data_IF_173310987906
#
_entry.id   IF_173310987906
#
_cell.length_a   1.000
_cell.length_b   1.000
_cell.length_c   1.000
_cell.angle_alpha   90.00
_cell.angle_beta   90.00
_cell.angle_gamma   90.00
#
_symmetry.space_group_name_H-M   'P 1'
#
loop_
_entity.id
_entity.type
_entity.pdbx_description
1 polymer ?
#
# COMPACT_ATOMS: atom_id res chain seq x y z
N UNK A 1 2.40 -19.08 -18.43
CA UNK A 1 3.41 -18.09 -17.78
C UNK A 1 3.61 -17.66 -16.70
N UNK A 2 4.76 -17.62 -16.03
CA UNK A 2 5.14 -17.62 -14.75
C UNK A 2 5.89 -16.45 -14.89
N UNK A 3 5.55 -15.60 -13.64
CA UNK A 3 6.33 -14.18 -13.34
C UNK A 3 7.14 -14.45 -11.93
N UNK A 4 8.27 -14.22 -11.86
CA UNK A 4 8.54 -14.38 -10.17
C UNK A 4 8.81 -12.35 -9.90
N UNK A 5 8.52 -12.15 -8.97
CA UNK A 5 8.49 -10.84 -8.27
C UNK A 5 9.06 -10.66 -7.38
N UNK A 6 9.61 -9.20 -7.21
CA UNK A 6 10.58 -9.07 -6.39
C UNK A 6 9.89 -7.63 -6.09
N UNK A 7 9.65 -7.81 -4.58
CA UNK A 7 9.26 -6.57 -3.75
C UNK A 7 10.33 -6.34 -2.22
N UNK A 8 11.01 -4.69 -3.05
CA UNK A 8 12.13 -4.60 -2.14
C UNK A 8 12.18 -2.32 -1.47
N UNK A 9 10.98 -1.81 -1.99
CA UNK A 9 10.78 -0.96 -2.24
C UNK A 9 11.01 0.13 -0.63
N UNK A 10 10.78 -1.01 0.67
CA UNK A 10 10.99 0.16 1.70
C UNK A 10 11.45 -0.95 2.75
N UNK A 11 10.73 -1.41 3.54
CA UNK A 11 11.03 -2.41 4.56
C UNK A 11 10.46 -3.38 4.77
N UNK A 12 10.08 -4.40 3.74
CA UNK A 12 9.44 -5.68 3.54
C UNK A 12 10.53 -6.12 2.63
N UNK A 13 10.79 -7.46 2.84
CA UNK A 13 11.78 -7.84 1.25
C UNK A 13 10.47 -9.09 1.10
N UNK A 14 9.63 -8.84 -0.26
CA UNK A 14 8.53 -9.63 -0.29
C UNK A 14 9.02 -10.57 -2.04
N UNK A 15 8.94 -11.56 -2.20
CA UNK A 15 9.07 -13.10 -3.20
C UNK A 15 7.93 -13.80 -3.47
N UNK A 16 7.50 -13.67 -4.92
CA UNK A 16 5.89 -14.75 -5.12
C UNK A 16 6.44 -14.83 -6.71
N UNK A 17 5.77 -15.87 -6.99
CA UNK A 17 5.59 -16.45 -8.09
C UNK A 17 4.12 -16.45 -8.71
N UNK A 18 3.60 -16.00 -9.68
CA UNK A 18 2.63 -16.22 -10.48
C UNK A 18 2.18 -16.77 -11.58
N UNK A 19 1.53 -17.37 -11.35
CA UNK A 19 0.89 -18.33 -12.80
C UNK A 19 -0.45 -17.52 -13.72
N UNK A 20 -0.24 -17.58 -15.23
CA UNK A 20 -1.24 -16.65 -15.34
C UNK A 20 -2.68 -17.34 -15.32
N UNK A 21 -2.46 -18.95 -15.49
CA UNK A 21 -3.85 -19.91 -15.22
C UNK A 21 -3.62 -20.50 -13.53
N UNK A 22 -2.70 -20.24 -12.82
CA UNK A 22 -2.78 -21.76 -11.41
C UNK A 22 -3.13 -20.12 -10.52
N UNK A 23 -2.81 -19.18 -10.84
CA UNK A 23 -2.85 -17.53 -10.16
C UNK A 23 -1.69 -17.83 -8.79
N UNK A 24 -1.39 -17.55 -7.96
CA UNK A 24 -0.15 -17.45 -7.00
C UNK A 24 0.20 -19.00 -6.57
N UNK A 25 1.47 -19.25 -7.38
CA UNK A 25 2.25 -20.40 -6.59
C UNK A 25 2.82 -20.23 -5.57
N UNK A 26 3.39 -19.27 -5.14
CA UNK A 26 4.31 -19.04 -4.01
C UNK A 26 4.28 -17.78 -3.30
N UNK A 27 4.36 -17.21 -2.32
CA UNK A 27 4.66 -15.92 -1.31
C UNK A 27 5.56 -15.88 -0.06
N UNK A 28 6.30 -15.60 -0.56
CA UNK A 28 7.45 -15.52 0.70
C UNK A 28 7.26 -13.58 1.51
N UNK A 29 7.67 -13.29 2.27
CA UNK A 29 7.47 -12.30 2.77
C UNK A 29 8.45 -12.54 4.03
N UNK A 30 9.48 -11.48 3.93
CA UNK A 30 10.36 -10.94 5.32
C UNK A 30 10.51 -9.26 5.73
N UNK A 31 9.25 -8.88 6.95
CA UNK A 31 9.71 -8.24 7.14
C UNK A 31 10.50 -7.36 7.92
N UNK A 32 11.30 -6.28 7.84
CA UNK A 32 12.53 -5.77 9.12
C UNK A 32 11.73 -4.84 10.10
N UNK A 33 10.58 -4.89 9.95
CA UNK A 33 10.02 -4.33 10.98
C UNK A 33 10.53 -4.00 12.65
N UNK A 34 10.98 -5.26 12.65
CA UNK A 34 11.54 -5.54 14.56
C UNK A 34 13.08 -4.76 14.14
N UNK A 35 14.00 -4.95 12.92
CA UNK A 35 14.74 -4.03 13.03
C UNK A 35 15.15 -2.42 13.04
N UNK A 36 13.88 -2.03 12.78
CA UNK A 36 13.62 -0.75 12.34
C UNK A 36 12.78 -0.43 13.81
N UNK A 37 12.37 -0.76 14.77
CA UNK A 37 11.66 -0.50 16.04
C UNK A 37 12.57 0.19 16.98
N UNK A 38 13.55 -0.20 16.79
CA UNK A 38 14.69 0.56 17.92
C UNK A 38 15.07 1.76 17.50
N UNK A 39 14.61 2.32 16.36
CA UNK A 39 14.81 3.20 15.43
C UNK A 39 13.74 4.47 15.52
N UNK A 40 12.43 3.84 15.97
CA UNK A 40 11.64 4.17 15.51
C UNK A 40 10.87 4.84 13.95
N UNK A 41 11.36 4.02 13.03
CA UNK A 41 11.26 4.42 11.77
C UNK A 41 11.88 3.55 11.03
N UNK A 42 11.61 3.76 9.64
CA UNK A 42 12.56 3.01 8.52
C UNK A 42 13.98 3.68 8.76
N UNK A 43 14.74 2.84 8.69
CA UNK A 43 16.31 3.36 8.28
C UNK A 43 16.56 3.18 6.91
N UNK A 44 16.66 3.97 5.98
CA UNK A 44 17.27 3.46 4.35
C UNK A 44 18.54 2.53 4.51
N UNK A 45 19.45 2.81 5.06
CA UNK A 45 20.81 2.52 5.03
C UNK A 45 20.88 0.23 5.04
N UNK A 46 20.00 0.76 6.28
CA UNK A 46 20.03 -0.99 7.31
C UNK A 46 18.70 -1.58 6.43
N UNK A 47 17.51 -1.12 5.59
CA UNK A 47 16.93 -1.93 5.05
C UNK A 47 17.38 -2.00 3.97
N UNK A 48 18.35 -0.84 3.12
CA UNK A 48 19.21 -1.74 2.06
C UNK A 48 20.01 -2.85 1.97
N UNK A 49 20.69 -2.65 3.24
CA UNK A 49 21.66 -3.76 3.75
C UNK A 49 20.75 -5.71 4.15
N UNK A 50 19.89 -5.04 4.96
CA UNK A 50 18.95 -6.55 4.85
C UNK A 50 18.66 -7.29 3.54
N UNK A 51 17.77 -6.49 2.53
CA UNK A 51 17.52 -7.12 1.47
C UNK A 51 18.21 -7.42 0.69
N UNK A 52 19.58 -6.67 0.93
CA UNK A 52 21.09 -7.97 -0.03
C UNK A 52 20.81 -9.28 -0.07
N UNK A 53 21.13 -9.38 2.17
CA UNK A 53 21.04 -10.51 3.01
C UNK A 53 19.54 -11.56 2.60
N UNK A 54 18.37 -10.97 2.21
CA UNK A 54 17.17 -11.52 2.45
C UNK A 54 16.66 -11.65 0.96
N UNK A 55 16.75 -11.07 -0.19
CA UNK A 55 16.56 -11.60 -1.81
C UNK A 55 16.79 -12.54 -2.15
N UNK A 56 17.86 -13.16 -2.41
CA UNK A 56 18.43 -14.57 -2.86
C UNK A 56 17.80 -15.65 -2.34
N UNK A 57 17.90 -15.72 -0.53
CA UNK A 57 17.17 -16.47 -0.08
C UNK A 57 15.90 -17.25 -0.26
N UNK A 58 15.31 -15.98 0.22
CA UNK A 58 13.59 -15.97 -0.44
C UNK A 58 13.13 -16.36 -1.35
N UNK A 59 14.15 -16.23 -2.91
CA UNK A 59 13.36 -16.89 -4.13
C UNK A 59 13.76 -18.18 -4.03
N UNK A 60 15.04 -18.48 -3.48
CA UNK A 60 14.89 -20.03 -3.34
C UNK A 60 14.42 -20.72 -2.58
N UNK A 61 13.46 -19.88 -2.03
CA UNK A 61 12.41 -20.29 -1.10
C UNK A 61 11.32 -20.81 -1.45
N UNK A 62 10.85 -19.39 -2.45
CA UNK A 62 9.72 -19.64 -3.37
C UNK A 62 9.63 -20.28 -4.33
N UNK A 63 10.29 -20.53 -5.27
CA UNK A 63 11.11 -21.73 -6.48
C UNK A 63 10.80 -22.89 -5.30
N UNK A 64 11.08 -23.38 -4.37
CA UNK A 64 10.76 -24.65 -3.47
C UNK A 64 9.37 -25.02 -3.20
N UNK A 65 8.91 -23.55 -2.21
CA UNK A 65 7.49 -23.91 -2.20
C UNK A 65 6.89 -24.31 -3.52
N UNK A 66 6.66 -23.32 -4.42
CA UNK A 66 6.23 -23.51 -5.71
C UNK A 66 6.29 -25.14 -7.13
N UNK A 67 7.37 -25.65 -6.11
CA UNK A 67 7.98 -27.14 -6.47
C UNK A 67 8.70 -26.48 -8.34
N UNK A 68 9.59 -25.53 -8.65
CA UNK A 68 9.85 -24.91 -9.87
C UNK A 68 11.71 -24.76 -9.96
N UNK A 69 11.93 -24.21 -10.79
CA UNK A 69 13.44 -24.19 -11.19
C UNK A 69 13.35 -22.90 -11.88
N UNK A 70 14.56 -22.56 -12.27
CA UNK A 70 14.88 -21.28 -12.66
C UNK A 70 14.51 -21.37 -14.14
N UNK A 71 14.35 -22.39 -14.96
CA UNK A 71 14.03 -23.20 -16.51
C UNK A 71 12.56 -23.10 -16.56
N UNK A 72 11.82 -22.75 -15.49
CA UNK A 72 10.18 -22.10 -15.21
C UNK A 72 9.59 -21.34 -15.51
N UNK A 73 10.56 -20.59 -15.07
CA UNK A 73 10.18 -18.57 -15.06
C UNK A 73 10.15 -18.40 -16.42
N UNK A 74 9.31 -17.44 -16.94
CA UNK A 74 9.35 -16.81 -17.96
C UNK A 74 9.10 -15.68 -18.09
N UNK A 75 9.46 -14.75 -16.55
CA UNK A 75 9.90 -13.42 -16.85
C UNK A 75 10.37 -13.15 -14.82
N UNK A 76 11.15 -11.70 -15.01
CA UNK A 76 11.40 -11.50 -13.84
C UNK A 76 10.82 -10.01 -13.33
N UNK A 77 10.00 -9.93 -12.61
CA UNK A 77 9.32 -8.33 -12.02
C UNK A 77 10.37 -7.92 -11.08
N UNK A 78 10.00 -6.84 -10.93
CA UNK A 78 10.96 -6.30 -9.54
C UNK A 78 10.35 -4.79 -10.03
N UNK A 79 10.36 -4.00 -8.76
CA UNK A 79 9.64 -3.25 -8.14
C UNK A 79 10.66 -2.04 -8.82
N UNK A 80 10.36 -1.15 -9.33
CA UNK A 80 11.43 -0.06 -10.01
C UNK A 80 11.21 1.33 -9.39
N UNK A 81 10.10 1.88 -8.64
CA UNK A 81 9.78 2.56 -7.92
C UNK A 81 8.34 3.02 -7.73
N UNK A 82 7.58 3.79 -6.96
CA UNK A 82 8.51 4.51 -5.97
C UNK A 82 8.78 4.03 -4.84
N UNK A 83 10.31 4.56 -4.03
CA UNK A 83 10.51 3.82 -2.57
C UNK A 83 11.92 4.27 -2.56
N UNK A 84 12.78 3.76 -1.28
CA UNK A 84 13.91 4.17 -1.41
C UNK A 84 15.13 3.83 -1.97
N UNK A 85 15.63 4.87 -2.57
CA UNK A 85 16.34 4.77 -3.70
C UNK A 85 17.62 3.22 -3.61
N UNK A 86 17.91 3.27 -2.33
CA UNK A 86 18.98 1.64 -2.01
C UNK A 86 18.04 0.28 -1.93
N UNK A 87 17.27 0.37 -1.40
CA UNK A 87 16.06 -0.57 -1.39
C UNK A 87 15.72 -1.05 -2.99
N UNK A 88 15.41 -0.15 -3.84
CA UNK A 88 14.88 -0.38 -4.73
C UNK A 88 16.07 -1.00 -5.80
N UNK A 89 17.51 -0.79 -5.43
CA UNK A 89 18.70 -1.00 -6.39
C UNK A 89 18.61 -2.34 -6.31
N UNK A 90 18.98 -2.53 -5.01
CA UNK A 90 18.93 -4.42 -4.48
C UNK A 90 18.02 -4.77 -5.66
N UNK A 91 16.68 -4.94 -5.45
CA UNK A 91 16.00 -5.87 -5.86
C UNK A 91 16.12 -5.49 -7.49
N UNK A 92 15.88 -4.43 -7.89
CA UNK A 92 16.36 -3.90 -9.99
C UNK A 92 17.56 -4.87 -10.11
N UNK A 93 18.73 -4.54 -9.06
CA UNK A 93 19.99 -5.66 -9.53
C UNK A 93 19.94 -7.16 -9.38
N UNK A 94 19.53 -7.71 -8.47
CA UNK A 94 19.17 -9.13 -8.49
C UNK A 94 18.00 -9.40 -9.51
N UNK A 95 16.68 -8.90 -9.74
CA UNK A 95 15.88 -9.53 -11.05
C UNK A 95 16.48 -8.99 -11.94
N UNK A 96 17.41 -8.07 -12.30
CA UNK A 96 17.67 -8.09 -13.84
C UNK A 96 19.12 -9.13 -14.21
N UNK A 97 20.00 -9.22 -12.93
CA UNK A 97 20.28 -10.31 -13.08
C UNK A 97 20.21 -11.84 -13.13
N UNK A 98 19.37 -12.39 -12.66
CA UNK A 98 18.22 -13.09 -12.76
C UNK A 98 17.36 -13.54 -14.08
N UNK A 99 17.24 -12.58 -14.88
CA UNK A 99 16.32 -12.12 -15.70
C UNK A 99 17.69 -12.76 -17.08
N UNK A 100 18.62 -11.82 -16.77
CA UNK A 100 19.87 -12.31 -17.84
C UNK A 100 20.33 -13.71 -17.43
N UNK A 101 20.30 -13.84 -16.42
CA UNK A 101 20.93 -14.94 -16.50
C UNK A 101 19.84 -16.52 -16.59
N UNK A 102 18.95 -15.97 -16.72
CA UNK A 102 17.60 -17.13 -16.91
C UNK A 102 17.42 -17.60 -18.40
N UNK A 103 17.84 -15.83 -19.19
CA UNK A 103 17.82 -15.35 -20.75
C UNK A 103 15.85 -15.03 -20.56
N UNK A 104 15.34 -14.58 -20.11
CA UNK A 104 14.22 -14.12 -19.66
C UNK A 104 13.88 -12.47 -19.72
N UNK A 105 12.69 -12.21 -19.79
CA UNK A 105 12.84 -10.71 -19.55
C UNK A 105 12.41 -10.35 -18.43
N UNK A 106 13.61 -9.01 -18.02
CA UNK A 106 13.21 -8.49 -17.00
C UNK A 106 12.27 -7.09 -16.85
N UNK A 107 10.90 -6.85 -16.12
CA UNK A 107 9.85 -6.44 -15.85
C UNK A 107 9.79 -5.38 -14.90
N UNK A 108 9.85 -3.83 -15.30
CA UNK A 108 10.03 -2.99 -14.30
C UNK A 108 8.47 -2.70 -13.68
N UNK A 109 7.97 -2.77 -12.46
CA UNK A 109 6.93 -2.10 -11.94
C UNK A 109 7.05 -1.33 -10.86
N UNK A 110 5.84 -0.46 -11.40
CA UNK A 110 5.49 1.09 -10.13
C UNK A 110 5.09 0.36 -9.11
N UNK A 111 5.44 0.39 -8.02
CA UNK A 111 5.00 -0.21 -6.51
C UNK A 111 3.57 0.07 -6.52
N UNK A 112 3.41 1.39 -6.41
CA UNK A 112 1.80 2.11 -6.30
C UNK A 112 0.80 1.15 -7.21
N UNK A 113 1.15 0.47 -8.44
CA UNK A 113 0.47 -0.26 -9.33
C UNK A 113 -0.29 -1.60 -8.43
N UNK A 114 1.06 -2.16 -8.35
CA UNK A 114 1.22 -3.27 -7.63
C UNK A 114 -0.17 -3.50 -6.46
N UNK A 115 0.25 -2.20 -5.66
CA UNK A 115 -1.18 -2.10 -4.54
C UNK A 115 -2.70 -1.63 -4.71
N UNK A 116 -2.51 -1.00 -6.12
CA UNK A 116 -3.62 -0.63 -6.94
C UNK A 116 -4.64 -2.24 -7.66
N UNK A 117 -3.21 -3.24 -7.93
CA UNK A 117 -3.93 -4.15 -8.57
C UNK A 117 -4.31 -5.46 -7.39
N UNK A 118 -3.54 -5.21 -6.46
CA UNK A 118 -3.48 -6.13 -5.52
C UNK A 118 -4.83 -6.88 -5.21
N UNK A 119 -6.35 -6.10 -5.38
CA UNK A 119 -7.49 -6.69 -5.21
C UNK A 119 -7.86 -7.95 -6.18
N UNK A 120 -7.09 -7.53 -7.34
CA UNK A 120 -7.04 -8.75 -8.79
C UNK A 120 -6.89 -9.69 -8.55
N UNK A 121 -5.77 -10.17 -7.42
CA UNK A 121 -5.61 -11.59 -6.83
C UNK A 121 -6.38 -12.38 -6.38
N UNK A 122 -7.76 -11.48 -5.93
CA UNK A 122 -8.55 -12.25 -4.96
C UNK A 122 -9.69 -12.83 -6.05
N UNK A 123 -10.97 -13.60 -5.42
CA UNK A 123 -11.42 -14.13 -6.22
C UNK A 123 -12.52 -13.55 -7.26
N UNK A 124 -13.35 -12.95 -5.96
CA UNK A 124 -14.08 -11.18 -6.38
C UNK A 124 -13.30 -10.34 -6.51
N UNK A 125 -12.44 -9.96 -8.13
CA UNK A 125 -11.78 -8.97 -8.70
C UNK A 125 -12.31 -8.11 -9.22
N UNK A 126 -12.26 -6.91 -8.96
CA UNK A 126 -12.54 -5.59 -9.14
C UNK A 126 -12.75 -5.87 -10.83
N UNK A 127 -13.72 -5.50 -11.66
CA UNK A 127 -13.93 -4.86 -13.10
C UNK A 127 -13.85 -3.50 -13.26
N UNK A 128 -13.02 -3.31 -14.37
CA UNK A 128 -12.87 -1.22 -14.51
C UNK A 128 -14.28 -1.08 -15.74
N UNK A 129 -14.49 0.60 -15.43
CA UNK A 129 -14.00 1.27 -14.32
C UNK A 129 -14.42 1.39 -12.87
N UNK A 130 -13.44 1.99 -11.83
CA UNK A 130 -13.57 2.02 -10.84
C UNK A 130 -12.66 3.25 -9.86
N UNK A 131 -13.11 3.70 -8.81
CA UNK A 131 -12.58 4.99 -8.33
C UNK A 131 -11.55 3.98 -7.16
N UNK A 132 -10.17 4.26 -7.48
CA UNK A 132 -9.34 3.62 -5.96
C UNK A 132 -8.74 4.75 -5.15
N UNK A 133 -9.38 3.99 -3.72
CA UNK A 133 -8.66 4.57 -2.45
C UNK A 133 -6.58 4.15 -2.09
N UNK A 134 -5.96 4.74 -2.55
CA UNK A 134 -4.65 4.24 -1.98
C UNK A 134 -4.06 4.58 -1.14
N UNK A 135 -4.02 3.87 -0.16
CA UNK A 135 -3.55 4.65 1.43
C UNK A 135 -2.63 3.68 2.07
N UNK A 136 -1.34 4.37 2.16
CA UNK A 136 -0.25 3.66 2.82
C UNK A 136 0.25 4.54 4.06
N UNK A 137 1.52 4.40 4.42
CA UNK A 137 2.38 4.91 5.51
C UNK A 137 2.95 6.45 4.54
N UNK A 138 3.38 6.05 3.16
CA UNK A 138 3.61 7.03 2.44
C UNK A 138 2.81 7.72 1.46
N UNK A 139 1.49 7.35 0.72
CA UNK A 139 0.85 7.99 -0.03
C UNK A 139 -1.13 7.49 0.74
N UNK A 140 -1.26 8.63 0.48
CA UNK A 140 -3.38 8.84 0.22
C UNK A 140 -3.29 9.47 -0.74
N UNK A 141 -3.69 8.76 -1.93
CA UNK A 141 -4.52 8.97 -3.21
C UNK A 141 -6.00 8.70 -3.56
N UNK A 142 -6.93 9.21 -4.28
CA UNK A 142 -7.66 8.63 -5.24
C UNK A 142 -7.79 9.11 -6.29
N UNK A 143 -7.95 7.84 -7.05
CA UNK A 143 -7.34 7.21 -8.44
C UNK A 143 -8.92 7.05 -9.49
N UNK A 144 -9.08 7.45 -10.52
CA UNK A 144 -10.00 7.17 -11.22
C UNK A 144 -8.93 5.69 -12.26
N UNK A 145 -9.30 4.78 -12.19
CA UNK A 145 -8.83 3.93 -13.14
C UNK A 145 -9.96 3.06 -14.26
N UNK A 146 -9.58 3.52 -15.63
CA UNK A 146 -10.18 3.31 -16.37
C UNK A 146 -9.84 1.84 -17.05
N UNK A 147 -8.55 1.51 -16.66
CA UNK A 147 -7.86 0.00 -17.60
C UNK A 147 -6.53 0.73 -16.75
N UNK A 148 -5.96 -1.09 -17.10
CA UNK A 148 -4.37 -1.38 -17.16
C UNK A 148 -3.23 0.48 -17.52
N UNK A 149 -2.65 1.09 -16.99
CA UNK A 149 -1.99 1.82 -16.96
C UNK A 149 -2.69 3.17 -17.34
N UNK A 150 -3.75 3.06 -17.21
CA UNK A 150 -4.88 4.44 -17.87
C UNK A 150 -5.76 4.96 -16.25
N UNK A 151 -4.22 5.90 -15.48
CA UNK A 151 -4.84 6.22 -14.03
C UNK A 151 -4.72 7.55 -14.33
N UNK A 152 -5.91 8.32 -13.40
CA UNK A 152 -6.07 9.64 -13.35
C UNK A 152 -6.19 10.24 -11.77
N UNK A 153 -5.10 10.75 -11.85
CA UNK A 153 -5.27 11.40 -9.94
C UNK A 153 -6.45 12.66 -9.49
N UNK A 154 -7.21 11.96 -9.45
CA UNK A 154 -8.45 12.89 -8.45
C UNK A 154 -7.91 14.25 -7.64
N UNK A 155 -7.99 13.27 -6.57
CA UNK A 155 -7.26 13.92 -5.02
C UNK A 155 -6.22 13.47 -4.56
N UNK A 156 -4.95 13.89 -3.89
CA UNK A 156 -3.60 13.60 -2.51
C UNK A 156 -3.84 14.20 -1.64
N UNK A 157 -3.40 13.49 -0.59
CA UNK A 157 -2.79 14.13 0.53
C UNK A 157 -1.67 15.51 -0.06
N UNK A 158 -2.02 16.78 0.76
CA UNK A 158 -0.95 17.89 0.68
C UNK A 158 -0.07 18.04 1.30
N UNK A 159 0.15 17.32 2.27
CA UNK A 159 0.70 16.98 3.71
C UNK A 159 1.22 15.57 4.44
N UNK A 160 0.68 15.38 5.51
CA UNK A 160 0.76 14.03 5.98
C UNK A 160 -0.31 12.95 5.05
N UNK A 161 0.88 11.34 4.55
CA UNK A 161 -0.39 11.04 4.23
C UNK A 161 -0.91 10.18 5.57
N UNK A 162 -2.35 9.57 5.45
CA UNK A 162 -3.06 8.89 6.15
C UNK A 162 -2.64 8.03 7.63
N UNK A 163 -1.37 7.10 6.78
CA UNK A 163 -0.90 5.96 7.40
C UNK A 163 0.43 6.87 8.54
N UNK A 164 1.01 7.91 8.00
CA UNK A 164 2.03 8.44 8.60
C UNK A 164 1.64 9.36 9.62
N UNK A 165 0.07 9.85 9.82
CA UNK A 165 -0.45 10.32 10.66
C UNK A 165 -1.18 9.88 11.88
N UNK A 166 -1.16 8.48 11.71
CA UNK A 166 -1.54 7.10 12.01
C UNK A 166 -0.37 6.33 13.06
N UNK A 167 1.37 6.96 12.17
CA UNK A 167 2.03 5.96 13.00
C UNK A 167 2.83 7.30 14.27
N UNK A 168 2.67 8.73 13.64
CA UNK A 168 2.70 10.43 14.51
C UNK A 168 2.12 10.41 15.50
N UNK A 169 0.62 9.87 15.36
CA UNK A 169 -0.18 9.83 16.95
C UNK A 169 -0.22 9.10 17.57
N UNK A 170 0.12 7.61 16.51
CA UNK A 170 0.68 6.44 17.95
C UNK A 170 1.73 6.63 18.57
N UNK A 171 2.98 7.48 18.24
CA UNK A 171 3.64 7.56 18.97
C UNK A 171 3.64 8.70 20.08
N UNK A 172 2.90 9.98 19.83
CA UNK A 172 2.65 10.86 20.68
C UNK A 172 1.85 10.16 21.72
N UNK A 173 0.92 8.91 21.53
CA UNK A 173 0.17 8.69 22.81
C UNK A 173 1.05 7.51 23.68
N UNK A 174 2.04 7.17 23.07
CA UNK A 174 3.43 6.12 23.72
C UNK A 174 2.53 4.63 22.94
N UNK A 175 2.50 4.60 21.82
CA UNK A 175 2.75 3.60 21.58
C UNK A 175 3.99 3.19 20.39
N UNK A 176 3.93 1.70 20.08
CA UNK A 176 4.81 1.31 19.82
C UNK A 176 4.96 1.26 18.02
N UNK A 177 5.90 1.56 17.17
CA UNK A 177 5.52 1.03 15.67
C UNK A 177 5.57 -0.89 15.56
N UNK A 178 4.34 -1.00 14.41
CA UNK A 178 4.43 -0.07 13.36
C UNK A 178 2.61 0.30 14.60
N UNK A 179 2.56 1.98 14.35
CA UNK A 179 1.62 2.60 15.15
C UNK A 179 -0.14 2.61 14.97
N UNK A 180 -0.47 2.53 13.38
CA UNK A 180 -1.63 2.55 12.75
C UNK A 180 -2.46 1.15 13.59
N UNK A 181 -1.68 0.12 13.28
CA UNK A 181 -3.00 -0.99 14.12
C UNK A 181 -2.82 -0.82 15.87
N UNK A 182 -1.74 -0.25 16.63
CA UNK A 182 -1.81 -0.37 18.16
C UNK A 182 -2.51 0.93 18.23
N UNK A 183 -3.06 1.77 17.54
CA UNK A 183 -4.16 3.00 17.73
C UNK A 183 -5.40 2.67 17.57
N UNK A 184 -5.38 1.64 16.19
CA UNK A 184 -6.87 1.16 15.80
C UNK A 184 -6.97 0.65 17.51
N UNK A 185 -6.30 -0.68 17.80
CA UNK A 185 -6.66 -1.49 18.86
C UNK A 185 -7.21 -0.55 20.33
N UNK A 186 -6.28 0.64 20.37
CA UNK A 186 -6.55 1.60 21.47
C UNK A 186 -7.14 2.16 21.28
N UNK A 187 -8.33 2.75 19.88
CA UNK A 187 -9.39 3.53 19.80
C UNK A 187 -10.65 2.84 19.89
N UNK A 188 -10.44 1.44 19.77
CA UNK A 188 -11.53 0.36 19.99
C UNK A 188 -12.04 0.44 21.38
N UNK A 189 -11.03 0.51 22.28
CA UNK A 189 -11.74 0.97 24.10
C UNK A 189 -11.75 2.32 24.27
N UNK A 190 -11.93 3.15 23.57
CA UNK A 190 -12.16 4.89 23.70
C UNK A 190 -13.61 4.90 23.54
N UNK A 191 -14.48 5.72 24.04
CA UNK A 191 -15.56 6.65 24.02
C UNK A 191 -16.17 7.48 22.60
N UNK A 192 -16.80 6.78 22.14
CA UNK A 192 -17.33 7.33 20.82
C UNK A 192 -17.67 8.87 20.97
N UNK A 193 -17.44 9.83 20.64
CA UNK A 193 -18.21 11.24 20.45
C UNK A 193 -17.59 11.86 21.89
N UNK A 194 -16.62 11.60 22.78
CA UNK A 194 -16.01 12.45 23.61
C UNK A 194 -15.39 13.88 23.69
N UNK A 195 -14.38 13.16 22.42
CA UNK A 195 -14.12 14.34 21.57
C UNK A 195 -14.00 14.32 20.54
N UNK A 196 -14.27 15.42 19.68
CA UNK A 196 -14.48 15.90 18.35
C UNK A 196 -13.26 16.49 17.70
N UNK A 197 -12.93 15.62 16.89
CA UNK A 197 -11.64 16.28 15.59
C UNK A 197 -12.20 16.66 14.86
N UNK A 198 -11.72 17.69 14.00
CA UNK A 198 -12.29 18.29 12.78
C UNK A 198 -12.06 17.24 11.45
N UNK A 199 -12.37 17.10 10.80
CA UNK A 199 -12.37 16.60 9.33
C UNK A 199 -11.85 17.47 8.17
N UNK A 200 -10.45 17.51 8.17
CA UNK A 200 -9.62 18.51 7.34
C UNK A 200 -9.70 18.59 6.29
N UNK A 201 -10.01 19.90 5.08
CA UNK A 201 -11.00 20.02 3.89
C UNK A 201 -12.27 19.45 3.12
N UNK A 202 -13.14 18.96 4.21
CA UNK A 202 -14.42 18.41 3.99
C UNK A 202 -15.45 19.47 3.74
N UNK A 203 -15.10 20.85 4.62
CA UNK A 203 -15.75 21.52 4.20
C UNK A 203 -15.56 23.05 2.83
N UNK A 204 -14.63 21.92 2.28
CA UNK A 204 -14.23 22.98 0.62
C UNK A 204 -14.84 21.90 -0.45
N UNK A 205 -14.74 22.42 -1.83
CA UNK A 205 -14.57 21.47 -2.66
C UNK A 205 -13.22 20.79 -2.81
N UNK A 206 -13.38 19.78 -3.80
CA UNK A 206 -11.52 19.23 -4.67
C UNK A 206 -11.78 17.48 -3.53
N UNK A 207 -11.21 17.32 -3.77
CA UNK A 207 -10.57 16.08 -3.34
C UNK A 207 -9.47 15.64 -2.33
N UNK A 208 -8.58 16.75 -2.20
CA UNK A 208 -7.53 16.42 -1.56
C UNK A 208 -7.54 16.28 -0.79
N UNK A 209 -6.38 16.00 0.71
CA UNK A 209 -6.36 15.53 1.67
C UNK A 209 -5.56 16.34 2.34
N UNK A 210 -5.64 16.71 4.04
CA UNK A 210 -4.56 16.58 4.96
C UNK A 210 -4.68 16.25 6.46
N UNK A 211 -3.74 15.63 6.90
CA UNK A 211 -3.90 14.97 7.91
C UNK A 211 -3.16 15.83 9.29
N UNK A 212 -1.82 16.15 8.81
CA UNK A 212 -0.88 16.94 9.67
C UNK A 212 -1.24 17.59 10.80
N UNK A 213 -2.74 18.53 10.81
CA UNK A 213 -2.97 18.81 11.90
C UNK A 213 -3.79 17.80 12.71
N UNK A 214 -4.24 16.50 12.92
CA UNK A 214 -4.71 16.07 13.49
C UNK A 214 -3.70 15.78 14.88
N UNK A 215 -2.08 15.51 14.54
CA UNK A 215 -1.38 15.04 15.39
C UNK A 215 -1.76 16.08 16.50
N UNK A 216 -1.76 17.67 15.71
CA UNK A 216 -1.35 18.54 17.05
C UNK A 216 -2.64 18.96 17.57
N UNK A 217 -3.86 18.32 16.85
CA UNK A 217 -4.98 18.51 17.35
C UNK A 217 -5.11 17.29 18.87
N UNK A 218 -4.66 16.26 18.25
CA UNK A 218 -4.46 15.15 19.21
C UNK A 218 -3.25 15.68 20.82
N UNK A 219 -2.64 16.26 20.31
CA UNK A 219 -1.74 16.84 21.91
C UNK A 219 -2.33 17.66 22.49
N UNK A 220 -3.32 18.83 21.90
CA UNK A 220 -3.70 19.49 22.52
C UNK A 220 -4.56 18.50 23.14
N UNK A 221 -5.44 17.86 23.07
CA UNK A 221 -6.36 17.32 23.89
C UNK A 221 -5.89 16.85 24.87
N UNK A 222 -4.96 15.92 25.08
CA UNK A 222 -4.69 15.38 26.01
C UNK A 222 -3.94 16.23 27.02
N UNK A 223 -3.21 17.60 26.48
CA UNK A 223 -2.65 18.52 27.49
C UNK A 223 -3.62 18.92 28.24
N UNK A 224 -5.05 19.15 27.83
CA UNK A 224 -6.52 19.80 28.28
C UNK A 224 -7.40 18.65 28.86
N UNK A 225 -6.69 17.08 29.02
CA UNK A 225 -7.78 16.51 29.76
C UNK A 225 -7.18 15.77 30.43
N UNK A 226 -5.53 15.75 30.47
CA UNK A 226 -5.01 15.01 31.11
C UNK A 226 -4.49 13.63 30.00
N UNK A 227 -3.61 12.68 31.10
CA UNK A 227 -2.56 11.58 30.32
C UNK A 227 -3.20 10.21 30.80
N UNK A 228 -4.19 10.40 31.07
CA UNK A 228 -4.45 8.72 31.72
C UNK A 228 -5.16 7.93 30.20
N UNK A 229 -4.97 6.47 30.40
CA UNK A 229 -5.27 5.43 29.96
C UNK A 229 -6.71 5.66 28.80
N UNK A 230 -7.87 6.43 29.63
CA UNK A 230 -8.94 6.30 29.12
C UNK A 230 -9.18 7.84 28.12
N UNK A 231 -8.28 8.67 28.41
CA UNK A 231 -8.38 10.05 27.55
C UNK A 231 -7.07 9.89 26.44
N UNK A 232 -6.36 8.66 26.84
CA UNK A 232 -5.69 8.35 25.55
C UNK A 232 -6.58 7.38 24.50
N UNK A 233 -7.20 6.71 24.83
CA UNK A 233 -8.29 5.64 23.91
C UNK A 233 -9.33 6.55 23.71
N UNK A 234 -9.58 7.48 24.46
CA UNK A 234 -10.95 8.66 23.84
C UNK A 234 -10.07 9.57 22.42
N UNK A 235 -8.73 9.86 22.44
CA UNK A 235 -8.21 10.64 21.60
C UNK A 235 -8.06 9.93 20.70
N UNK A 236 -7.44 8.74 20.58
CA UNK A 236 -7.16 7.84 19.61
C UNK A 236 -8.47 7.59 19.07
N UNK A 237 -9.51 7.22 19.60
CA UNK A 237 -11.36 7.03 19.03
C UNK A 237 -11.47 8.00 18.10
N UNK A 238 -11.63 9.51 18.40
CA UNK A 238 -11.54 10.75 18.17
C UNK A 238 -10.53 10.81 16.76
N UNK A 239 -9.64 10.53 16.74
CA UNK A 239 -8.60 10.50 15.42
C UNK A 239 -8.80 9.93 14.54
N UNK A 240 -8.91 8.13 14.85
CA UNK A 240 -9.44 7.27 13.85
C UNK A 240 -10.70 7.61 13.06
N UNK A 241 -11.79 7.91 13.96
CA UNK A 241 -12.80 8.74 13.53
C UNK A 241 -12.80 9.90 12.71
N UNK A 242 -11.80 10.64 12.68
CA UNK A 242 -11.56 11.42 11.72
C UNK A 242 -11.09 11.23 10.72
N UNK A 243 -10.10 10.57 10.91
CA UNK A 243 -9.39 10.17 9.51
C UNK A 243 -10.38 9.37 8.40
N UNK A 244 -11.18 8.25 9.20
CA UNK A 244 -11.91 7.40 8.45
C UNK A 244 -13.16 8.21 7.90
N UNK A 245 -13.45 9.05 8.96
CA UNK A 245 -14.56 10.02 8.01
C UNK A 245 -14.04 10.89 6.39
N UNK A 246 -12.77 11.33 7.23
CA UNK A 246 -12.29 12.51 5.58
C UNK A 246 -12.27 11.42 5.01
N UNK A 247 -11.73 10.17 4.21
CA UNK A 247 -11.70 9.38 3.46
C UNK A 247 -12.98 9.04 2.66
N UNK A 248 -14.04 8.48 3.56
CA UNK A 248 -15.43 8.53 3.16
C UNK A 248 -15.77 9.68 2.59
N UNK A 249 -15.71 10.61 3.44
CA UNK A 249 -16.55 11.93 2.59
C UNK A 249 -15.97 11.66 1.09
N UNK A 250 -14.42 12.30 1.07
CA UNK A 250 -13.68 11.89 0.12
C UNK A 250 -13.81 11.05 -1.40
N UNK A 251 -14.13 9.47 -0.91
CA UNK A 251 -14.44 8.62 -1.54
C UNK A 251 -16.09 8.51 -2.32
N UNK A 252 -16.68 9.42 -1.24
CA UNK A 252 -18.10 9.24 -1.64
C UNK A 252 -18.10 10.83 -2.79
N UNK A 253 -17.51 11.62 -2.79
CA UNK A 253 -17.60 12.70 -3.75
C UNK A 253 -16.64 12.22 -4.88
N UNK A 254 -15.61 11.44 -5.17
CA UNK A 254 -15.16 11.17 -6.47
C UNK A 254 -15.82 10.17 -6.73
N UNK A 255 -16.58 9.19 -6.22
CA UNK A 255 -17.88 8.23 -6.72
C UNK A 255 -19.02 9.31 -7.38
N UNK A 256 -18.99 10.21 -6.68
CA UNK A 256 -20.07 11.32 -7.50
C UNK A 256 -19.44 11.79 -8.58
N UNK A 257 -18.09 12.30 -8.60
CA UNK A 257 -17.37 13.06 -9.70
C UNK A 257 -17.50 12.14 -10.83
N UNK A 258 -16.95 10.88 -10.71
CA UNK A 258 -16.85 10.00 -11.81
C UNK A 258 -17.90 8.96 -12.13
N UNK A 259 -19.08 9.30 -11.52
CA UNK A 259 -20.33 8.28 -11.62
C UNK A 259 -20.05 6.87 -11.18
N UNK A 260 -18.70 6.41 -11.13
CA UNK A 260 -18.85 5.11 -11.24
C UNK A 260 -19.43 4.32 -9.91
N UNK A 261 -19.19 2.87 -9.84
CA UNK A 261 -20.42 2.18 -9.22
C UNK A 261 -19.14 1.08 -8.10
N UNK A 262 -18.00 1.40 -8.51
CA UNK A 262 -17.09 0.55 -7.81
C UNK A 262 -15.62 0.97 -7.34
N UNK A 263 -15.91 1.09 -5.12
CA UNK A 263 -14.48 1.60 -5.24
C UNK A 263 -13.61 -0.14 -4.63
N UNK A 264 -12.11 0.27 -4.91
CA UNK A 264 -10.87 -0.05 -4.40
C UNK A 264 -10.65 0.19 -3.10
N UNK A 265 -9.85 -0.28 -2.18
CA UNK A 265 -8.66 -0.26 -1.26
C UNK A 265 -7.87 -0.59 -1.68
N UNK A 266 -6.61 -0.15 -1.44
CA UNK A 266 -5.50 -0.20 -1.69
C UNK A 266 -4.75 0.44 -0.63
N UNK A 267 -3.14 -0.50 -0.02
CA UNK A 267 -2.42 -0.22 0.72
C UNK A 267 -2.55 -0.63 1.90
N UNK A 268 -1.38 -0.16 3.01
CA UNK A 268 -1.69 -0.76 4.45
C UNK A 268 -2.21 -0.40 5.01
N UNK A 269 -2.62 1.28 5.30
CA UNK A 269 -4.37 1.23 5.52
C UNK A 269 -5.36 0.84 5.32
N UNK A 270 -5.81 0.33 4.38
CA UNK A 270 -6.64 -0.48 3.65
C UNK A 270 -7.29 -1.63 4.64
N UNK A 271 -6.38 -2.61 5.97
CA UNK A 271 -6.65 -3.30 6.86
C UNK A 271 -7.32 -2.63 7.86
N UNK A 272 -7.15 -1.17 8.10
CA UNK A 272 -8.45 -0.44 8.93
C UNK A 272 -9.51 -1.14 9.11
N UNK A 273 -9.92 -1.91 9.97
CA UNK A 273 -11.04 -2.44 10.43
C UNK A 273 -12.66 -1.42 9.93
N UNK A 274 -12.62 -0.14 10.94
CA UNK A 274 -13.65 0.84 11.03
C UNK A 274 -13.98 1.29 9.72
N UNK A 275 -12.65 1.81 9.22
CA UNK A 275 -12.37 2.26 7.83
C UNK A 275 -13.31 1.45 6.15
N UNK A 276 -13.06 -0.43 6.57
CA UNK A 276 -13.74 -1.02 5.68
C UNK A 276 -14.98 -1.17 5.54
N UNK A 277 -15.57 -1.00 7.47
CA UNK A 277 -16.61 -1.13 7.67
C UNK A 277 -17.74 0.02 7.10
N UNK A 278 -17.40 1.09 7.25
CA UNK A 278 -18.05 2.97 6.81
C UNK A 278 -17.90 2.55 5.49
N UNK A 279 -16.93 2.05 4.69
CA UNK A 279 -16.99 1.93 3.37
C UNK A 279 -17.90 0.74 2.82
N UNK A 280 -18.39 -0.17 3.20
CA UNK A 280 -18.92 -1.38 2.99
C UNK A 280 -20.34 -0.57 3.13
N UNK A 281 -20.54 -0.13 4.15
CA UNK A 281 -22.42 0.79 4.15
C UNK A 281 -22.66 1.85 3.75
N UNK A 282 -21.13 2.27 3.13
CA UNK A 282 -21.35 3.74 2.29
C UNK A 282 -21.73 3.36 0.74
N UNK A 283 -21.03 2.42 0.42
CA UNK A 283 -21.55 1.60 -0.85
C UNK A 283 -22.29 0.52 -1.40
N UNK A 284 -22.92 0.24 0.01
CA UNK A 284 -24.64 -1.04 -0.17
C UNK A 284 -25.70 0.30 0.26
N UNK A 285 -25.36 1.51 0.40
CA UNK A 285 -26.47 2.61 0.39
C UNK A 285 -26.79 3.43 -1.38
N UNK A 286 -25.24 3.09 -1.46
CA UNK A 286 -25.08 4.10 -3.16
C UNK A 286 -25.35 2.58 -4.36
N UNK A 287 -25.45 1.47 -3.95
CA UNK A 287 -25.64 -0.14 -4.81
C UNK A 287 -24.86 0.01 -5.90
N UNK A 288 -23.38 0.06 -5.11
CA UNK A 288 -22.15 0.01 -5.46
C UNK A 288 -21.60 -1.22 -4.45
N UNK A 289 -20.28 -1.37 -4.94
CA UNK A 289 -19.24 -2.51 -4.71
C UNK A 289 -17.98 -1.87 -3.79
N UNK A 290 -17.56 -2.35 -3.30
CA UNK A 290 -16.13 -2.29 -2.55
C UNK A 290 -15.15 -3.82 -2.53
N UNK A 291 -14.14 -3.44 -2.81
CA UNK A 291 -13.25 -3.99 -3.16
C UNK A 291 -11.97 -3.83 -2.29
N UNK A 292 -11.56 -4.82 -1.63
CA UNK A 292 -9.99 -4.95 -1.02
C UNK A 292 -9.59 -6.12 -0.73
N UNK A 293 -7.69 -6.13 -1.13
CA UNK A 293 -7.13 -7.28 -0.92
C UNK A 293 -7.20 -8.40 0.60
N UNK A 294 -7.31 -9.27 1.08
CA UNK A 294 -7.11 -9.89 1.78
C UNK A 294 -5.65 -9.21 2.62
N UNK A 295 -5.78 -9.65 4.10
CA UNK A 295 -4.70 -8.82 4.89
C UNK A 295 -3.35 -8.88 4.43
N UNK A 296 -2.77 -10.32 3.97
CA UNK A 296 -1.54 -10.07 3.79
C UNK A 296 -1.39 -9.74 1.98
N UNK A 297 -2.17 -9.11 1.29
CA UNK A 297 -1.71 -8.29 0.60
C UNK A 297 -2.10 -6.89 0.40
N UNK A 298 -2.48 -6.36 1.28
CA UNK A 298 -2.51 -4.86 1.88
C UNK A 298 -1.06 -4.14 2.26
N UNK A 299 -0.50 -4.80 2.84
CA UNK A 299 0.78 -4.14 2.80
C UNK A 299 2.06 -4.74 2.16
N UNK A 300 3.34 -3.96 1.73
CA UNK A 300 4.71 -4.55 0.24
C UNK A 300 4.46 -6.05 0.59
N UNK A 301 4.23 -6.42 -0.80
CA UNK A 301 4.69 -8.02 -0.48
C UNK A 301 4.53 -8.56 -2.02
N UNK A 302 5.08 -9.39 -2.51
CA UNK A 302 6.23 -9.98 -3.97
C UNK A 302 4.94 -10.82 -5.19
N UNK A 303 3.35 -11.13 -4.16
CA UNK A 303 2.57 -11.35 -4.53
C UNK A 303 1.92 -10.39 -5.97
N UNK A 304 1.16 -8.82 -5.06
CA UNK A 304 1.09 -7.79 -6.21
C UNK A 304 2.08 -7.32 -7.07
N UNK A 305 3.43 -7.30 -6.95
CA UNK A 305 4.88 -7.06 -8.04
C UNK A 305 4.82 -8.57 -9.04
N UNK A 306 3.77 -9.73 -8.92
CA UNK A 306 4.36 -10.32 -9.79
C UNK A 306 3.12 -10.21 -10.52
N UNK A 307 1.73 -10.31 -9.88
CA UNK A 307 1.15 -10.30 -10.69
C UNK A 307 0.77 -8.89 -11.64
N UNK A 308 0.98 -7.78 -10.72
CA UNK A 308 1.44 -6.47 -11.93
C UNK A 308 2.40 -6.31 -13.41
N UNK A 309 3.67 -7.36 -12.49
CA UNK A 309 4.24 -7.46 -13.75
C UNK A 309 4.03 -8.60 -15.05
N UNK A 310 3.03 -9.78 -14.29
CA UNK A 310 2.52 -10.33 -15.05
C UNK A 310 1.50 -9.76 -16.16
N UNK A 311 1.10 -8.55 -15.90
CA UNK A 311 -0.24 -7.98 -16.65
C UNK A 311 0.52 -7.11 -17.60
N UNK A 312 1.70 -6.40 -16.81
CA UNK A 312 2.77 -5.61 -17.54
C UNK A 312 3.31 -6.54 -19.12
N UNK A 313 3.54 -7.81 -18.73
CA UNK A 313 4.55 -8.24 -19.58
C UNK A 313 3.53 -8.89 -20.72
N UNK A 314 2.33 -9.17 -20.30
CA UNK A 314 1.76 -9.69 -21.30
C UNK A 314 1.24 -8.52 -22.17
N UNK A 315 1.54 -7.11 -21.82
CA UNK A 315 1.13 -6.04 -22.96
C UNK A 315 2.61 -5.79 -23.43
N UNK A 316 3.77 -6.40 -23.30
CA UNK A 316 4.87 -6.35 -24.37
C UNK A 316 5.85 -5.35 -23.59
N UNK A 317 5.43 -5.15 -22.17
CA UNK A 317 6.45 -4.42 -21.48
C UNK A 317 7.43 -5.27 -20.78
N UNK A 318 8.84 -4.43 -21.32
CA UNK A 318 10.42 -4.99 -20.61
C UNK A 318 11.43 -4.14 -20.63
N UNK A 319 12.19 -4.23 -19.87
CA UNK A 319 13.61 -3.21 -19.92
C UNK A 319 14.94 -3.90 -20.23
N UNK A 320 15.13 -2.76 -20.97
CA UNK A 320 16.81 -3.10 -21.43
C UNK A 320 17.31 -3.41 -20.25
N UNK A 321 19.24 -3.78 -20.70
CA UNK A 321 19.96 -4.16 -19.43
C UNK A 321 20.72 -3.38 -18.71
N UNK A 322 20.16 -1.92 -19.25
CA UNK A 322 20.46 -1.00 -17.56
C UNK A 322 19.89 -0.98 -16.54
N UNK A 323 20.15 -1.10 -15.87
CA UNK A 323 19.26 -0.98 -13.93
C UNK A 323 18.96 0.23 -13.72
N UNK A 324 17.79 0.97 -14.07
CA UNK A 324 17.06 2.12 -13.59
C UNK A 324 16.12 2.39 -12.59
N UNK A 325 15.98 2.53 -12.09
CA UNK A 325 15.15 2.51 -10.60
C UNK A 325 14.57 4.80 -10.41
N UNK A 326 13.43 4.62 -9.80
CA UNK A 326 12.99 5.91 -9.94
C UNK A 326 12.13 6.05 -8.21
N UNK A 327 12.84 6.40 -7.42
CA UNK A 327 12.68 6.57 -6.27
C UNK A 327 11.49 7.75 -6.27
N UNK A 328 11.18 8.72 -6.87
CA UNK A 328 10.17 9.46 -6.82
C UNK A 328 9.53 8.92 -8.71
N UNK A 329 8.47 8.48 -8.62
CA UNK A 329 7.74 8.22 -9.87
C UNK A 329 6.14 8.38 -9.44
N UNK A 330 5.23 9.45 -10.59
CA UNK A 330 4.25 9.80 -10.11
C UNK A 330 2.82 8.40 -10.68
N UNK A 331 2.04 7.94 -10.80
CA UNK A 331 1.81 7.05 -11.25
C UNK A 331 1.00 7.21 -12.46
N UNK A 332 0.86 8.85 -12.81
CA UNK A 332 0.34 9.30 -13.91
C UNK A 332 1.32 9.06 -15.05
N UNK A 333 2.32 8.92 -14.72
CA UNK A 333 3.51 8.94 -15.94
C UNK A 333 3.62 7.28 -16.48
N UNK A 334 2.63 6.00 -15.99
CA UNK A 334 3.14 4.97 -16.26
C UNK A 334 2.57 5.07 -17.71
N UNK A 335 2.74 4.40 -18.66
CA UNK A 335 1.99 4.12 -19.89
C UNK A 335 0.86 3.33 -19.84
N UNK A 336 -0.21 3.30 -20.20
CA UNK A 336 -1.22 2.69 -20.80
C UNK A 336 -0.76 1.00 -21.43
N UNK A 337 -1.44 0.06 -20.72
CA UNK A 337 -0.58 -1.32 -21.03
C UNK A 337 -2.03 -2.34 -22.05
#
# INVERSE_FOLDING_TARGET
MRVLGIETSCDETGIAIYDDKKGLLANQLYSQVKLHADYGGVVPELASRDHVRKTVPLIQAALKEAGLTASDIDAVAYTAGPGLVGALLVGATVGRSLAFAWNVPAIPVHHMEGHLLAPMLEDNSPEFPFVALLVSGGHTQLISVTGIGQYELLGESIDDAAGEAFDKTAKLLGLDYPGGPMLSKMASQGTAGRFVFPRPMTDRPGLDFSFSGLKTFAANTIRSNGDDEQTRADTARAFEDAVVDTLMIKCKRALESTGFKRLVMAGGVSANRTLRAKLAEMMQKRRGEVFYARPEFCTDNGAMIAYAGMVRFKAGVTADLGVTVRPRWPLAELPAA
#
